data_IF_245646947976
#
_entry.id   IF_245646947976
#
_cell.length_a   1.000
_cell.length_b   1.000
_cell.length_c   1.000
_cell.angle_alpha   90.00
_cell.angle_beta   90.00
_cell.angle_gamma   90.00
#
_symmetry.space_group_name_H-M   'P 1'
#
loop_
_entity.id
_entity.type
_entity.pdbx_description
1 polymer ?
#
# COMPACT_ATOMS: atom_id res chain seq x y z
N UNK A 1 -5.67 5.67 2.92
CA UNK A 1 -4.23 5.85 2.02
C UNK A 1 -4.27 5.08 1.23
N UNK A 2 -4.23 4.24 1.60
CA UNK A 2 -3.40 3.01 0.23
C UNK A 2 -5.00 2.64 -0.69
N UNK A 3 -5.79 2.75 -0.19
CA UNK A 3 -6.92 2.95 -1.23
C UNK A 3 -7.25 3.96 -2.29
N UNK A 4 -6.81 4.91 -2.18
CA UNK A 4 -6.98 6.72 -2.61
C UNK A 4 -5.98 6.84 -3.49
N UNK A 5 -5.18 6.69 -3.28
CA UNK A 5 -3.69 6.98 -3.79
C UNK A 5 -3.45 6.35 -5.20
N UNK A 6 -4.14 4.91 -5.92
CA UNK A 6 -4.02 4.37 -6.86
C UNK A 6 -4.91 5.03 -7.48
N UNK A 7 -6.13 5.30 -7.08
CA UNK A 7 -6.99 6.10 -7.83
C UNK A 7 -6.76 7.26 -8.01
N UNK A 8 -6.25 8.30 -7.58
CA UNK A 8 -4.89 9.35 -8.40
C UNK A 8 -4.68 9.00 -9.73
N UNK A 9 -3.90 8.26 -9.61
CA UNK A 9 -2.91 7.92 -10.28
C UNK A 9 -3.69 7.43 -11.61
N UNK A 10 -4.77 7.04 -11.67
CA UNK A 10 -5.74 6.39 -12.79
C UNK A 10 -6.39 8.07 -13.38
N UNK A 11 -6.88 8.76 -12.87
CA UNK A 11 -7.20 9.95 -13.18
C UNK A 11 -6.18 10.61 -13.21
N UNK A 12 -5.39 11.24 -12.73
CA UNK A 12 -3.58 11.67 -13.66
C UNK A 12 -3.71 10.96 -14.97
N UNK A 13 -3.52 9.65 -14.66
CA UNK A 13 -3.19 9.05 -16.34
C UNK A 13 -3.83 9.55 -17.69
N UNK A 14 -4.87 10.21 -17.24
CA UNK A 14 -6.63 10.20 -17.62
C UNK A 14 -6.23 11.79 -17.90
N UNK A 15 -5.51 12.76 -17.16
CA UNK A 15 -5.49 13.88 -17.44
C UNK A 15 -4.74 14.44 -18.48
N UNK A 16 -5.03 15.52 -19.56
CA UNK A 16 -4.36 15.92 -20.54
C UNK A 16 -3.93 17.50 -20.33
N UNK A 17 -4.39 18.43 -19.58
CA UNK A 17 -4.47 19.49 -18.65
C UNK A 17 -3.24 19.92 -17.97
N UNK A 18 -2.46 20.70 -18.32
CA UNK A 18 -1.30 20.78 -17.04
C UNK A 18 -1.72 21.41 -16.07
N UNK A 19 -2.48 22.12 -15.91
CA UNK A 19 -2.96 22.64 -14.26
C UNK A 19 -3.61 21.82 -13.06
N UNK A 20 -3.97 20.84 -14.64
CA UNK A 20 -4.90 19.22 -13.35
C UNK A 20 -3.53 18.24 -13.13
N UNK A 21 -2.49 18.39 -13.96
CA UNK A 21 -1.32 17.30 -13.83
C UNK A 21 -0.43 18.11 -12.48
N UNK A 22 -0.35 19.28 -12.80
CA UNK A 22 0.44 19.88 -11.46
C UNK A 22 -0.62 19.71 -9.79
N UNK A 23 -2.09 19.30 -9.96
CA UNK A 23 -2.70 19.25 -9.33
C UNK A 23 -2.53 18.13 -8.63
N UNK A 24 -3.03 16.94 -9.34
CA UNK A 24 -2.41 15.59 -9.18
C UNK A 24 -0.97 15.59 -8.22
N UNK A 25 -0.28 15.62 -9.11
CA UNK A 25 1.19 16.02 -8.11
C UNK A 25 1.18 16.11 -7.25
N UNK A 26 0.78 17.58 -6.86
CA UNK A 26 0.73 17.76 -5.56
C UNK A 26 -0.55 17.25 -4.41
N UNK A 27 -1.27 16.81 -4.33
CA UNK A 27 -2.48 15.58 -4.08
C UNK A 27 -1.79 14.58 -3.57
N UNK A 28 -1.03 13.82 -4.60
CA UNK A 28 -0.31 12.63 -4.78
C UNK A 28 1.18 12.20 -3.14
N UNK A 29 1.87 13.55 -3.94
CA UNK A 29 3.03 14.04 -3.14
C UNK A 29 2.53 14.41 -1.32
N UNK A 30 1.28 14.93 -1.20
CA UNK A 30 0.72 15.75 0.19
C UNK A 30 0.15 13.99 0.92
N UNK A 31 -0.85 13.38 0.07
CA UNK A 31 -1.31 12.27 0.26
C UNK A 31 -0.08 11.20 1.02
N UNK A 32 0.94 11.00 -0.07
CA UNK A 32 1.64 10.27 0.35
C UNK A 32 2.42 10.53 1.55
N UNK A 33 3.38 11.67 1.58
CA UNK A 33 4.03 11.93 2.36
C UNK A 33 4.02 12.37 3.88
N UNK A 34 2.31 12.76 3.63
CA UNK A 34 1.70 13.76 4.66
C UNK A 34 0.80 12.51 5.32
N UNK A 35 0.27 11.36 5.26
CA UNK A 35 -0.73 10.65 5.92
C UNK A 35 0.11 9.22 5.32
N UNK A 36 0.12 8.63 4.28
CA UNK A 36 0.87 7.27 3.95
C UNK A 36 1.94 6.92 4.65
N UNK A 37 3.22 7.74 4.81
CA UNK A 37 4.32 7.48 4.99
C UNK A 37 4.68 7.40 6.90
N UNK A 38 3.68 8.95 7.69
CA UNK A 38 3.64 8.69 8.66
C UNK A 38 3.03 7.47 9.28
N UNK A 39 2.04 7.10 8.89
CA UNK A 39 1.07 6.19 9.03
C UNK A 39 1.69 4.70 8.93
N UNK A 40 2.07 4.51 7.85
CA UNK A 40 3.06 3.76 7.55
C UNK A 40 4.15 3.27 9.13
N UNK A 41 5.13 4.28 9.07
CA UNK A 41 6.31 4.03 10.33
C UNK A 41 5.66 3.44 11.54
N UNK A 42 4.47 4.27 12.08
CA UNK A 42 3.28 4.35 13.10
C UNK A 42 2.98 2.39 13.20
N UNK A 43 2.57 1.92 12.07
CA UNK A 43 1.86 0.87 12.00
C UNK A 43 2.50 -0.27 11.85
N UNK A 44 3.94 -0.30 11.26
CA UNK A 44 5.45 -0.97 11.44
C UNK A 44 6.05 -1.13 13.14
N UNK A 45 6.02 0.16 13.25
CA UNK A 45 6.88 0.36 14.84
C UNK A 45 5.86 -0.65 16.20
N UNK A 46 4.42 -0.19 15.77
CA UNK A 46 3.72 -0.79 16.97
C UNK A 46 3.17 -2.74 16.31
N UNK A 47 3.47 -3.06 14.86
CA UNK A 47 3.36 -4.36 14.35
C UNK A 47 4.66 -5.18 14.95
N UNK A 48 5.59 -4.57 14.76
CA UNK A 48 6.96 -4.92 14.87
C UNK A 48 6.86 -5.43 16.92
N UNK A 49 7.00 -4.31 17.15
CA UNK A 49 6.77 -4.04 18.66
C UNK A 49 5.62 -4.99 19.37
N UNK A 50 4.73 -5.36 18.80
CA UNK A 50 4.19 -6.74 19.52
C UNK A 50 4.49 -8.13 18.92
N UNK A 51 4.60 -8.03 17.35
CA UNK A 51 5.39 -9.42 17.14
C UNK A 51 6.55 -9.82 18.21
N UNK A 52 7.39 -8.68 18.41
CA UNK A 52 8.52 -9.09 19.50
C UNK A 52 7.98 -9.37 21.02
N UNK A 53 7.36 -8.72 21.65
CA UNK A 53 6.62 -8.82 22.55
C UNK A 53 5.73 -10.27 23.24
N UNK A 54 4.94 -10.72 22.05
CA UNK A 54 3.84 -11.19 22.07
C UNK A 54 3.76 -12.55 21.21
N UNK A 55 3.77 -12.23 20.28
CA UNK A 55 3.53 -13.26 18.67
C UNK A 55 4.58 -14.20 18.49
N UNK A 56 5.54 -13.60 19.02
CA UNK A 56 7.13 -14.53 18.43
C UNK A 56 7.59 -15.57 19.92
N UNK A 57 7.16 -15.45 21.25
CA UNK A 57 7.19 -16.62 21.95
C UNK A 57 5.97 -17.05 21.67
N UNK A 58 4.98 -17.07 21.91
CA UNK A 58 3.89 -17.78 21.73
C UNK A 58 2.70 -18.50 20.66
N UNK A 59 3.49 -17.75 19.48
CA UNK A 59 2.98 -18.42 17.69
C UNK A 59 4.26 -18.45 17.14
N UNK A 60 5.47 -18.82 17.38
CA UNK A 60 6.19 -19.16 16.51
C UNK A 60 6.34 -20.51 15.84
N UNK A 61 5.60 -21.05 15.98
CA UNK A 61 5.02 -22.88 15.48
C UNK A 61 3.96 -22.64 14.85
N UNK A 62 3.29 -21.80 14.43
CA UNK A 62 2.03 -21.98 13.77
C UNK A 62 2.46 -21.25 12.68
N UNK A 63 1.49 -21.61 11.37
CA UNK A 63 1.80 -21.39 10.34
C UNK A 63 1.12 -20.27 9.48
N UNK A 64 0.02 -20.15 10.15
CA UNK A 64 -0.67 -18.66 10.33
C UNK A 64 0.15 -17.49 10.75
N UNK A 65 0.69 -17.09 11.41
CA UNK A 65 1.60 -16.32 11.80
C UNK A 65 2.62 -16.12 10.44
N UNK A 66 3.06 -17.02 10.08
CA UNK A 66 4.10 -16.61 9.12
C UNK A 66 3.27 -16.17 7.47
N UNK A 67 2.19 -17.07 7.04
CA UNK A 67 1.42 -16.46 6.60
C UNK A 67 0.88 -14.97 6.22
N UNK A 68 0.70 -14.75 7.34
CA UNK A 68 0.26 -13.17 8.03
C UNK A 68 1.17 -12.67 7.83
N UNK A 69 2.39 -12.95 8.46
CA UNK A 69 3.63 -11.29 7.86
C UNK A 69 3.61 -11.65 6.40
N UNK A 70 3.56 -12.89 5.47
CA UNK A 70 4.34 -12.61 3.82
C UNK A 70 3.57 -11.64 3.68
N UNK A 71 1.91 -11.71 4.12
CA UNK A 71 0.72 -10.82 3.41
C UNK A 71 0.88 -9.18 3.78
N UNK A 72 1.73 -9.34 5.03
CA UNK A 72 2.48 -7.81 5.50
C UNK A 72 3.17 -7.42 4.86
N UNK A 73 4.04 -8.03 4.46
CA UNK A 73 5.54 -7.91 3.02
C UNK A 73 4.94 -7.34 2.40
N UNK A 74 4.18 -8.20 1.43
CA UNK A 74 3.02 -7.75 0.66
C UNK A 74 2.89 -6.47 0.26
N UNK A 75 1.87 -5.98 1.27
CA UNK A 75 1.61 -4.59 1.82
C UNK A 75 2.48 -3.49 1.47
N UNK A 76 3.85 -4.09 2.28
CA UNK A 76 4.72 -2.86 2.57
C UNK A 76 5.54 -2.90 1.56
N UNK A 77 6.16 -3.98 0.48
CA UNK A 77 6.37 -3.94 -0.46
C UNK A 77 5.41 -2.90 -1.95
N UNK A 78 4.23 -3.25 -1.64
CA UNK A 78 2.71 -2.19 -2.61
C UNK A 78 2.85 -1.20 -1.87
N UNK A 79 3.19 -0.31 -0.68
CA UNK A 79 3.66 0.90 -0.01
C UNK A 79 4.57 1.73 -0.96
N UNK A 80 5.77 0.97 -1.17
CA UNK A 80 6.33 1.92 -1.49
C UNK A 80 7.07 1.57 -3.05
N UNK A 81 6.35 1.10 -3.48
CA UNK A 81 5.57 0.99 -5.29
C UNK A 81 4.86 1.66 -5.57
N UNK A 82 3.54 2.73 -4.47
CA UNK A 82 2.93 3.50 -4.38
C UNK A 82 4.30 4.61 -4.79
N UNK A 83 4.82 4.56 -3.48
CA UNK A 83 6.15 6.15 -3.22
C UNK A 83 7.20 6.43 -4.46
N UNK A 84 7.06 5.42 -5.63
CA UNK A 84 8.02 5.00 -6.50
C UNK A 84 7.44 5.61 -7.56
N UNK A 85 5.87 5.38 -7.91
CA UNK A 85 4.98 6.02 -9.04
C UNK A 85 4.67 7.67 -8.80
N UNK A 86 4.99 7.61 -7.31
CA UNK A 86 4.17 9.11 -6.96
C UNK A 86 5.43 10.29 -7.33
N UNK A 87 6.99 9.43 -7.45
CA UNK A 87 8.23 10.34 -8.34
C UNK A 87 8.20 10.10 -9.77
N UNK A 88 7.40 8.90 -10.31
CA UNK A 88 7.49 8.62 -11.85
C UNK A 88 6.49 9.39 -12.25
N UNK A 89 5.65 9.28 -11.42
CA UNK A 89 4.50 10.89 -11.74
C UNK A 89 4.80 12.39 -11.75
N UNK A 90 5.00 12.53 -10.90
CA UNK A 90 5.93 14.15 -10.90
C UNK A 90 7.25 14.24 -11.43
N UNK A 91 7.53 13.32 -12.13
CA UNK A 91 8.96 13.44 -13.42
C UNK A 91 8.13 13.53 -14.45
N UNK A 92 6.74 13.36 -14.55
CA UNK A 92 6.16 13.25 -16.11
C UNK A 92 7.08 11.91 -16.91
N UNK A 93 7.38 10.80 -16.32
CA UNK A 93 7.77 10.00 -17.02
C UNK A 93 6.48 8.73 -16.64
N UNK A 94 5.43 8.71 -16.95
CA UNK A 94 4.33 7.53 -17.06
C UNK A 94 4.61 7.03 -18.05
N UNK A 95 4.86 5.76 -18.19
CA UNK A 95 4.99 4.86 -19.62
C UNK A 95 3.85 3.69 -19.49
N UNK A 96 3.08 4.09 -18.23
CA UNK A 96 1.83 3.06 -18.08
C UNK A 96 0.49 3.23 -18.54
N UNK A 97 -0.45 2.53 -19.17
CA UNK A 97 -1.65 2.48 -19.33
C UNK A 97 -2.42 3.06 -18.14
N UNK A 98 -3.74 3.90 -18.30
CA UNK A 98 -4.76 3.51 -17.32
C UNK A 98 -5.23 2.72 -16.81
N UNK A 99 -5.28 1.41 -18.16
CA UNK A 99 -5.54 -0.03 -17.20
C UNK A 99 -4.56 -0.17 -16.22
N UNK A 100 -3.71 -0.29 -16.56
CA UNK A 100 -2.26 -0.70 -15.34
C UNK A 100 -2.75 0.35 -13.89
N UNK A 101 -2.91 1.32 -13.96
CA UNK A 101 -3.40 1.70 -12.79
C UNK A 101 -4.85 1.10 -12.05
N UNK A 102 -5.50 1.00 -13.11
CA UNK A 102 -7.32 0.34 -12.53
C UNK A 102 -7.08 -1.14 -11.99
N UNK A 103 -6.14 -1.67 -12.45
CA UNK A 103 -5.72 -2.91 -12.04
C UNK A 103 -4.89 -2.81 -11.04
N UNK A 104 -3.52 -2.24 -10.32
CA UNK A 104 -2.85 -1.58 -9.53
C UNK A 104 -4.02 -0.95 -8.76
N UNK A 105 -4.61 -0.56 -8.30
CA UNK A 105 -6.10 -0.15 -7.48
C UNK A 105 -7.05 -1.16 -7.18
N UNK A 106 -7.40 -2.21 -7.41
CA UNK A 106 -7.57 -3.39 -7.24
C UNK A 106 -6.52 -4.23 -5.83
N UNK A 107 -5.48 -4.23 -6.56
CA UNK A 107 -4.53 -5.24 -5.49
C UNK A 107 -4.91 -5.18 -4.16
N UNK A 108 -4.71 -4.07 -3.37
CA UNK A 108 -5.39 -3.59 -1.86
C UNK A 108 -6.63 -4.64 -1.02
N UNK A 109 -7.21 -5.09 -2.38
CA UNK A 109 -8.74 -5.42 -2.46
C UNK A 109 -8.35 -7.30 -1.72
N UNK A 110 -7.82 -8.03 -2.69
CA UNK A 110 -7.76 -9.19 -1.99
C UNK A 110 -7.00 -9.27 -1.04
N UNK A 111 -5.63 -8.41 -1.04
CA UNK A 111 -4.96 -8.73 -0.19
C UNK A 111 -5.35 -8.42 1.79
N UNK A 112 -6.45 -7.73 1.24
CA UNK A 112 -7.44 -6.85 3.05
C UNK A 112 -7.77 -8.03 3.17
N UNK A 113 -8.76 -8.95 2.28
CA UNK A 113 -9.35 -10.01 2.19
C UNK A 113 -8.81 -11.07 2.79
N UNK A 114 -7.86 -11.51 2.34
CA UNK A 114 -6.78 -12.50 2.81
C UNK A 114 -5.99 -12.14 4.28
N UNK A 115 -5.91 -11.15 4.52
CA UNK A 115 -5.40 -10.68 5.87
C UNK A 115 -6.56 -11.19 6.92
N UNK A 116 -7.84 -10.92 6.31
CA UNK A 116 -8.89 -10.70 7.59
C UNK A 116 -9.16 -12.36 7.50
N UNK A 117 -9.56 -13.22 6.41
CA UNK A 117 -9.66 -14.61 6.41
C UNK A 117 -8.64 -15.15 7.24
N UNK A 118 -7.18 -14.85 6.90
CA UNK A 118 -6.03 -15.06 7.96
C UNK A 118 -6.29 -15.17 9.22
N UNK A 119 -6.50 -13.77 9.88
CA UNK A 119 -6.73 -13.17 11.07
C UNK A 119 -8.32 -14.25 11.66
N UNK A 120 -9.14 -14.14 10.65
CA UNK A 120 -10.48 -14.39 11.36
C UNK A 120 -10.52 -16.06 11.59
N UNK A 121 -10.53 -16.75 10.55
CA UNK A 121 -10.72 -18.40 10.27
C UNK A 121 -9.76 -18.60 11.41
N UNK A 122 -8.42 -18.39 11.74
CA UNK A 122 -7.04 -18.83 11.97
C UNK A 122 -6.26 -20.25 12.04
N UNK A 123 -6.98 -20.70 10.45
CA UNK A 123 -6.04 -21.91 10.36
C UNK A 123 -5.25 -22.26 11.31
N UNK A 124 -5.14 -23.37 11.95
CA UNK A 124 -4.16 -23.91 12.35
C UNK A 124 -3.36 -22.96 13.47
#
# INVERSE_FOLDING_TARGET
GMFYLPRLFVYHSMADDEISIERFKLMERRLYRGIMMPSFIVTTVFGLWMVQNYAWEAYSNQYWLEAKLVLVALLIVYHFYCGYLVGVFAEDRNTRSDTFYRWFNEVPLPLLIGIIILTVVKPF
#
